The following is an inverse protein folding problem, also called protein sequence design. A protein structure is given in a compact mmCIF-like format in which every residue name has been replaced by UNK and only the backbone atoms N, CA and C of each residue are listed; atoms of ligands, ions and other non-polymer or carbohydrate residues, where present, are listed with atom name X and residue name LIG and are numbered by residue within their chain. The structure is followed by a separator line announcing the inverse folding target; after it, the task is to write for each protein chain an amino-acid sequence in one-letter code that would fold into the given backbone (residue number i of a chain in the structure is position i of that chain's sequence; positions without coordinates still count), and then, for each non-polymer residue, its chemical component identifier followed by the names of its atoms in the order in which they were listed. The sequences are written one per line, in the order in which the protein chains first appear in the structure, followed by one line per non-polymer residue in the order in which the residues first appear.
data_IF_267365378573
#
_entry.id   IF_267365378573
#
_cell.length_a   1.000
_cell.length_b   1.000
_cell.length_c   1.000
_cell.angle_alpha   90.00
_cell.angle_beta   90.00
_cell.angle_gamma   90.00
#
_symmetry.space_group_name_H-M   'P 1'
#
loop_
_entity.id
_entity.type
_entity.pdbx_description
1 polymer ?
#
# COMPACT_ATOMS: atom_id res chain seq x y z
N UNK A 1 43.00 47.79 17.30
CA UNK A 1 41.17 47.39 16.85
C UNK A 1 40.72 46.57 17.51
N UNK A 2 39.72 46.26 18.26
CA UNK A 2 39.00 45.61 18.64
C UNK A 2 38.37 44.72 17.91
N UNK A 3 37.78 43.67 17.60
CA UNK A 3 36.82 42.71 17.98
C UNK A 3 37.07 41.27 18.22
N UNK A 4 37.18 41.17 19.41
CA UNK A 4 35.87 39.86 20.04
C UNK A 4 34.79 40.11 19.80
N UNK A 5 33.72 39.54 19.18
CA UNK A 5 32.25 39.51 19.27
C UNK A 5 32.22 37.97 18.60
N UNK A 6 31.40 37.35 19.46
CA UNK A 6 29.79 36.57 19.47
C UNK A 6 29.84 35.83 18.17
N UNK A 7 29.82 34.50 18.79
CA UNK A 7 28.84 33.46 19.22
C UNK A 7 26.82 33.86 18.46
N UNK A 8 26.86 33.48 17.32
CA UNK A 8 25.98 32.90 16.76
C UNK A 8 25.72 31.34 16.34
N UNK A 9 24.74 30.96 17.87
CA UNK A 9 24.37 29.89 17.25
C UNK A 9 23.33 29.90 16.50
N UNK A 10 22.96 29.40 15.28
CA UNK A 10 21.94 28.95 14.54
C UNK A 10 21.64 27.47 14.49
N UNK A 11 21.17 27.31 15.55
CA UNK A 11 19.31 26.98 15.94
C UNK A 11 19.19 25.95 14.67
N UNK A 12 18.72 25.13 15.28
CA UNK A 12 17.81 23.73 14.36
C UNK A 12 17.14 24.45 13.57
N UNK A 13 16.92 23.85 12.19
CA UNK A 13 16.44 24.10 11.62
C UNK A 13 16.43 23.58 9.71
N UNK A 14 16.78 22.30 9.95
CA UNK A 14 16.15 21.34 8.56
C UNK A 14 15.56 20.44 8.81
N UNK A 15 14.23 20.54 9.46
CA UNK A 15 13.17 19.33 9.52
C UNK A 15 12.59 19.58 8.07
N UNK A 16 13.56 19.27 7.32
CA UNK A 16 12.54 19.08 5.47
C UNK A 16 11.47 17.31 6.13
N UNK A 17 11.32 17.54 6.94
CA UNK A 17 9.76 16.33 6.79
C UNK A 17 8.80 16.21 5.62
N UNK A 18 9.20 15.44 4.53
CA UNK A 18 8.55 15.65 3.33
C UNK A 18 7.10 14.72 3.35
N UNK A 19 5.89 15.73 3.53
CA UNK A 19 4.80 15.67 3.26
C UNK A 19 4.67 14.94 2.27
N UNK A 20 4.61 14.14 2.09
CA UNK A 20 3.58 13.08 1.19
C UNK A 20 2.10 13.33 1.33
N UNK A 21 0.98 13.44 0.80
CA UNK A 21 0.26 13.90 0.94
C UNK A 21 -0.32 12.47 1.50
N UNK A 22 -1.46 12.87 2.78
CA UNK A 22 -3.21 12.86 2.58
C UNK A 22 -3.54 12.03 1.11
N UNK A 23 -4.03 11.25 1.90
CA UNK A 23 -5.34 10.52 0.95
C UNK A 23 -5.88 9.75 2.36
N UNK A 24 -6.55 10.70 3.02
CA UNK A 24 -7.79 9.75 3.80
C UNK A 24 -9.13 9.33 2.84
N UNK A 25 -8.61 8.29 2.10
CA UNK A 25 -9.90 7.24 1.69
C UNK A 25 -10.26 6.11 2.93
N UNK A 26 -11.44 5.71 3.60
CA UNK A 26 -11.07 4.97 4.38
C UNK A 26 -10.43 3.61 4.04
N UNK A 27 -9.18 3.56 4.62
CA UNK A 27 -8.10 2.97 3.76
C UNK A 27 -8.48 1.03 3.78
N UNK A 28 -9.52 1.16 4.82
CA UNK A 28 -9.94 -0.85 4.56
C UNK A 28 -10.36 -0.65 3.08
N UNK A 29 -11.17 0.23 2.64
CA UNK A 29 -11.47 -0.57 1.11
C UNK A 29 -10.87 -0.54 -0.38
N UNK A 30 -9.20 -0.13 -0.52
CA UNK A 30 -8.71 0.21 -1.06
C UNK A 30 -7.37 -1.12 -0.84
N UNK A 31 -7.30 -0.97 0.31
CA UNK A 31 -6.43 -1.94 0.64
C UNK A 31 -6.71 -3.39 0.45
N UNK A 32 -8.08 -3.61 0.92
CA UNK A 32 -9.03 -4.83 0.24
C UNK A 32 -8.74 -5.65 -1.13
N UNK A 33 -8.60 -4.39 -2.06
CA UNK A 33 -8.69 -5.19 -3.73
C UNK A 33 -7.02 -5.25 -3.92
N UNK A 34 -6.26 -4.68 -3.30
CA UNK A 34 -5.15 -4.50 -2.90
C UNK A 34 -4.47 -5.92 -2.98
N UNK A 35 -5.05 -6.39 -1.73
CA UNK A 35 -4.31 -7.44 -0.99
C UNK A 35 -4.93 -8.89 -1.88
N UNK A 36 -6.10 -8.65 -2.56
CA UNK A 36 -6.29 -9.74 -3.34
C UNK A 36 -5.62 -9.96 -4.96
N UNK A 37 -5.39 -8.61 -5.30
CA UNK A 37 -4.78 -8.41 -6.46
C UNK A 37 -2.88 -9.23 -6.13
N UNK A 38 -2.54 -8.52 -4.71
CA UNK A 38 -0.94 -9.17 -4.79
C UNK A 38 -0.98 -10.71 -4.00
N UNK A 39 -2.38 -11.36 -3.85
CA UNK A 39 -2.19 -12.92 -3.62
C UNK A 39 -1.94 -13.73 -4.54
N UNK A 40 -2.43 -12.61 -5.45
CA UNK A 40 -2.26 -13.41 -7.32
C UNK A 40 -1.10 -12.89 -8.06
N UNK A 41 -0.33 -11.99 -7.53
CA UNK A 41 0.85 -11.40 -8.41
C UNK A 41 1.87 -12.50 -9.16
N UNK A 42 2.13 -13.21 -8.06
CA UNK A 42 2.96 -14.42 -8.56
C UNK A 42 2.65 -15.97 -8.78
N UNK A 43 1.23 -15.77 -9.14
CA UNK A 43 0.87 -16.78 -9.41
C UNK A 43 -0.16 -17.14 -10.77
N UNK A 44 -0.51 -18.45 -10.82
CA UNK A 44 -1.39 -19.01 -12.35
C UNK A 44 -3.25 -18.73 -11.95
N UNK A 45 -3.74 -18.66 -13.38
CA UNK A 45 -5.60 -18.62 -13.02
C UNK A 45 -5.32 -20.24 -12.40
N UNK A 46 -5.98 -20.60 -11.51
CA UNK A 46 -6.39 -21.59 -10.75
C UNK A 46 -5.60 -21.98 -9.59
N UNK A 47 -4.96 -21.09 -9.52
CA UNK A 47 -3.66 -21.33 -8.22
C UNK A 47 -4.65 -20.98 -6.89
N UNK A 48 -4.08 -21.83 -5.80
CA UNK A 48 -4.59 -21.29 -4.36
C UNK A 48 -4.03 -19.99 -4.01
N UNK A 49 -5.03 -18.83 -3.00
CA UNK A 49 -4.36 -17.39 -3.01
C UNK A 49 -4.72 -17.78 -1.25
N UNK A 50 -4.39 -17.03 -0.30
CA UNK A 50 -5.11 -16.55 0.73
C UNK A 50 -4.58 -15.18 0.73
N UNK A 51 -5.20 -14.65 1.69
CA UNK A 51 -5.48 -12.73 1.77
C UNK A 51 -6.17 -12.83 3.25
N UNK A 52 -6.33 -11.41 3.80
CA UNK A 52 -6.86 -11.04 4.79
C UNK A 52 -7.73 -10.54 4.38
N UNK A 53 -9.11 -10.56 4.75
CA UNK A 53 -10.37 -9.44 4.51
C UNK A 53 -10.09 -8.04 5.18
N UNK A 54 -11.14 -6.74 5.19
CA UNK A 54 -11.09 -5.80 6.12
C UNK A 54 -11.12 -6.07 7.54
N UNK A 55 -12.27 -7.31 7.61
CA UNK A 55 -12.45 -7.61 8.58
C UNK A 55 -11.48 -8.11 9.88
N UNK A 56 -10.58 -8.49 9.01
CA UNK A 56 -9.31 -9.34 9.75
C UNK A 56 -9.39 -10.84 9.71
N UNK A 57 -10.41 -11.43 8.95
CA UNK A 57 -10.52 -12.98 8.62
C UNK A 57 -9.45 -13.26 7.61
N UNK A 58 -8.24 -14.49 8.25
CA UNK A 58 -7.80 -15.04 6.83
C UNK A 58 -9.02 -15.97 5.82
N UNK A 59 -9.06 -15.56 4.51
CA UNK A 59 -9.68 -16.04 3.34
C UNK A 59 -9.06 -16.84 2.69
N UNK A 60 -9.32 -18.55 2.21
CA UNK A 60 -8.25 -19.10 1.44
C UNK A 60 -9.22 -18.64 0.05
N UNK A 61 -8.98 -18.72 -1.15
CA UNK A 61 -9.46 -18.62 -2.35
C UNK A 61 -8.53 -19.15 -3.77
N UNK A 62 -8.91 -19.12 -5.00
CA UNK A 62 -8.11 -19.34 -6.15
C UNK A 62 -8.65 -18.28 -7.12
N UNK A 63 -6.84 -17.81 -7.64
CA UNK A 63 -6.85 -17.23 -8.35
C UNK A 63 -7.52 -17.21 -9.80
N UNK A 64 -8.32 -15.97 -10.35
CA UNK A 64 -9.08 -15.93 -11.08
C UNK A 64 -9.49 -14.93 -12.05
N UNK A 65 -9.10 -14.54 -13.20
CA UNK A 65 -8.73 -13.29 -14.18
C UNK A 65 -10.26 -12.55 -13.81
N UNK A 66 -10.64 -11.35 -13.14
CA UNK A 66 -11.03 -10.57 -13.48
C UNK A 66 -11.75 -9.48 -14.35
N UNK A 67 -12.83 -9.96 -14.98
CA UNK A 67 -13.65 -9.27 -16.29
C UNK A 67 -14.04 -7.94 -15.86
N UNK A 68 -14.18 -6.72 -17.24
CA UNK A 68 -12.61 -6.49 -17.40
C UNK A 68 -12.31 -5.14 -16.90
N UNK A 69 -10.88 -5.84 -16.13
CA UNK A 69 -10.32 -4.58 -15.59
C UNK A 69 -9.15 -4.57 -17.27
N UNK A 70 -9.55 -3.07 -18.02
CA UNK A 70 -8.73 -2.89 -19.39
C UNK A 70 -7.27 -2.85 -19.67
N UNK A 71 -7.09 -3.88 -18.28
CA UNK A 71 -5.15 -4.02 -18.44
C UNK A 71 -5.64 -5.95 -18.51
N UNK A 72 -4.91 -6.29 -19.44
CA UNK A 72 -4.38 -7.76 -19.56
C UNK A 72 -4.65 -8.89 -18.56
N UNK A 73 -6.52 -8.94 -18.52
CA UNK A 73 -6.63 -9.78 -17.44
C UNK A 73 -6.25 -9.99 -15.63
N UNK A 74 -5.97 -9.02 -15.18
CA UNK A 74 -5.75 -9.23 -13.91
C UNK A 74 -6.00 -10.11 -12.98
N UNK A 75 -5.65 -11.18 -12.36
CA UNK A 75 -5.30 -11.74 -11.20
C UNK A 75 -6.05 -11.50 -10.21
N UNK A 76 -6.96 -12.03 -9.47
CA UNK A 76 -7.66 -11.27 -8.27
C UNK A 76 -8.28 -13.00 -7.78
N UNK A 77 -7.31 -12.40 -6.16
CA UNK A 77 -8.19 -13.96 -5.15
C UNK A 77 -9.47 -13.92 -5.38
N UNK A 78 -10.16 -14.91 -5.94
CA UNK A 78 -11.70 -15.06 -5.13
C UNK A 78 -11.94 -15.90 -4.48
N UNK A 79 -12.55 -15.90 -3.18
CA UNK A 79 -12.66 -16.38 -2.33
C UNK A 79 -13.41 -17.98 -2.21
N UNK A 80 -13.36 -19.10 -2.21
CA UNK A 80 -13.96 -20.42 -2.53
C UNK A 80 -14.56 -20.85 -1.45
N UNK A 81 -14.76 -20.25 -0.12
CA UNK A 81 -15.86 -21.04 1.00
C UNK A 81 -17.54 -20.20 0.78
#
# INVERSE_FOLDING_TARGET
MKIHSALILITAGFLVNAKASDQMLPEAKIEARQEQENACMDKEQGDACEFTNSDGDSLNGMCKIDPPSDVDGQLMCIPIH
#
